data_IF_675203444850
#
_entry.id   IF_675203444850
#
_cell.length_a   1.000
_cell.length_b   1.000
_cell.length_c   1.000
_cell.angle_alpha   90.00
_cell.angle_beta   90.00
_cell.angle_gamma   90.00
#
_symmetry.space_group_name_H-M   'P 1'
#
loop_
_entity.id
_entity.type
_entity.pdbx_description
1 polymer ?
#
# COMPACT_ATOMS: atom_id res chain seq x y z
N UNK A 1 13.30 24.94 -22.00
CA UNK A 1 11.84 24.93 -21.91
C UNK A 1 11.38 24.43 -20.87
N UNK A 2 10.67 25.86 -20.47
CA UNK A 2 9.57 25.99 -19.21
C UNK A 2 8.31 25.64 -19.37
N UNK A 3 8.12 25.13 -18.37
CA UNK A 3 6.14 24.42 -18.73
C UNK A 3 5.80 25.42 -17.57
N UNK A 4 4.44 26.02 -17.58
CA UNK A 4 3.85 26.89 -16.77
C UNK A 4 2.07 26.29 -16.57
N UNK A 5 1.40 26.54 -15.65
CA UNK A 5 0.25 25.99 -15.46
C UNK A 5 -0.82 27.55 -15.44
N UNK A 6 -1.92 27.23 -15.99
CA UNK A 6 -2.98 28.12 -16.03
C UNK A 6 -4.44 27.44 -15.89
N UNK A 7 -5.53 28.14 -15.34
CA UNK A 7 -6.41 27.30 -14.50
C UNK A 7 -7.55 27.53 -16.25
N UNK A 8 -8.73 27.12 -16.24
CA UNK A 8 -9.44 27.43 -17.50
C UNK A 8 -10.21 28.92 -17.39
N UNK A 9 -9.84 29.17 -15.93
CA UNK A 9 -10.54 30.92 -16.26
C UNK A 9 -9.24 31.70 -16.40
N UNK A 10 -8.25 31.48 -16.43
CA UNK A 10 -7.11 32.12 -17.57
C UNK A 10 -6.05 32.87 -15.81
N UNK A 11 -5.81 31.98 -14.80
CA UNK A 11 -5.53 31.92 -13.79
C UNK A 11 -4.06 30.95 -13.60
N UNK A 12 -2.67 31.60 -13.59
CA UNK A 12 -1.27 30.86 -13.46
C UNK A 12 -1.55 29.97 -12.04
N UNK A 13 -0.95 29.14 -12.08
CA UNK A 13 -1.03 27.97 -10.84
C UNK A 13 0.21 27.74 -10.70
N UNK A 14 0.79 27.43 -9.27
CA UNK A 14 2.17 26.55 -9.46
C UNK A 14 2.11 25.61 -9.71
N UNK A 15 0.74 24.75 -9.23
CA UNK A 15 0.71 23.37 -9.42
C UNK A 15 -0.14 22.78 -10.25
N UNK A 16 -0.42 21.89 -11.50
CA UNK A 16 -1.68 21.58 -12.06
C UNK A 16 -2.77 21.17 -11.54
N UNK A 17 -3.73 21.71 -11.85
CA UNK A 17 -4.85 21.80 -11.20
C UNK A 17 -5.89 20.69 -12.12
N UNK A 18 -6.64 19.67 -11.50
CA UNK A 18 -7.82 19.07 -12.86
C UNK A 18 -8.16 20.06 -13.95
N UNK A 19 -8.24 19.63 -14.82
CA UNK A 19 -8.67 20.56 -16.33
C UNK A 19 -7.95 21.63 -16.36
N UNK A 20 -6.86 21.89 -16.41
CA UNK A 20 -6.15 23.10 -16.30
C UNK A 20 -5.07 23.31 -17.77
N UNK A 21 -4.45 24.21 -18.36
CA UNK A 21 -3.77 24.33 -19.53
C UNK A 21 -2.17 24.25 -19.02
N UNK A 22 -1.55 23.49 -19.58
CA UNK A 22 -0.29 23.79 -20.04
C UNK A 22 0.22 24.61 -20.57
N UNK A 23 0.99 25.03 -20.42
CA UNK A 23 1.76 26.33 -21.20
C UNK A 23 3.26 26.03 -21.85
N UNK A 24 3.54 26.27 -23.00
CA UNK A 24 4.93 25.97 -23.19
C UNK A 24 4.98 27.30 -23.35
N UNK A 25 6.60 27.42 -22.55
CA UNK A 25 7.23 29.18 -22.67
C UNK A 25 8.26 28.87 -23.35
N UNK A 26 8.85 30.03 -23.92
CA UNK A 26 10.24 30.53 -24.35
C UNK A 26 11.09 31.17 -23.31
N UNK A 27 12.68 30.81 -23.28
CA UNK A 27 13.16 31.87 -22.96
C UNK A 27 12.66 33.78 -22.52
N UNK A 28 12.27 33.88 -23.50
CA UNK A 28 11.73 35.16 -23.43
C UNK A 28 10.39 35.70 -22.67
N UNK A 29 9.35 34.39 -22.12
CA UNK A 29 8.32 34.27 -21.44
C UNK A 29 7.37 34.44 -22.08
N UNK A 30 7.77 34.41 -23.51
CA UNK A 30 6.44 33.91 -24.48
C UNK A 30 5.34 32.64 -24.63
N UNK A 31 4.29 32.45 -24.30
CA UNK A 31 3.89 31.29 -24.66
C UNK A 31 3.37 30.96 -26.36
N UNK A 32 4.00 30.02 -26.61
CA UNK A 32 3.60 29.61 -28.16
C UNK A 32 2.92 28.46 -27.93
N UNK A 33 2.51 28.00 -27.27
CA UNK A 33 1.46 26.45 -27.21
C UNK A 33 0.92 26.48 -26.09
N UNK A 34 -0.65 25.97 -25.65
CA UNK A 34 -1.53 25.95 -24.97
C UNK A 34 -2.19 24.91 -25.41
N UNK A 35 -1.91 23.94 -24.14
CA UNK A 35 -2.71 22.50 -24.42
C UNK A 35 -3.62 22.41 -22.76
N UNK A 36 -4.78 22.03 -23.56
CA UNK A 36 -5.73 21.25 -22.52
C UNK A 36 -4.95 20.08 -21.78
N UNK A 37 -4.67 20.27 -20.12
CA UNK A 37 -4.01 19.35 -19.27
C UNK A 37 -4.98 19.02 -18.30
N UNK A 38 -5.28 17.62 -18.40
CA UNK A 38 -5.96 17.40 -17.55
C UNK A 38 -4.62 16.54 -16.77
N UNK A 39 -4.37 16.90 -15.34
CA UNK A 39 -3.45 16.18 -14.69
C UNK A 39 -4.26 14.99 -13.90
N UNK A 40 -3.74 13.30 -14.21
CA UNK A 40 -4.30 12.33 -13.33
C UNK A 40 -3.49 13.14 -11.81
N UNK A 41 -4.70 12.52 -11.02
CA UNK A 41 -4.55 12.89 -9.55
C UNK A 41 -3.14 12.38 -8.98
N UNK A 42 -2.35 12.74 -8.68
CA UNK A 42 -1.02 12.04 -7.77
C UNK A 42 -1.85 11.07 -6.78
N UNK A 43 -1.44 9.53 -7.09
CA UNK A 43 -1.96 8.88 -5.97
C UNK A 43 -1.28 9.47 -4.47
N UNK A 44 -2.19 9.62 -3.97
CA UNK A 44 -1.31 9.15 -2.36
C UNK A 44 -0.59 8.09 -2.01
N UNK A 45 0.39 8.16 -1.65
CA UNK A 45 1.72 7.26 -1.34
C UNK A 45 1.78 7.42 -0.09
N UNK A 46 1.22 5.87 0.77
CA UNK A 46 1.25 5.75 1.93
C UNK A 46 1.73 5.03 2.43
N UNK A 47 2.96 5.27 3.37
CA UNK A 47 3.84 4.23 3.86
C UNK A 47 3.68 3.74 5.12
N UNK A 48 3.47 2.71 5.02
CA UNK A 48 2.99 1.43 6.50
C UNK A 48 4.50 1.10 7.21
N UNK A 49 4.64 2.10 8.34
CA UNK A 49 5.64 1.71 9.15
C UNK A 49 5.47 1.51 10.78
N UNK A 50 6.45 1.19 11.52
CA UNK A 50 6.54 0.67 12.87
C UNK A 50 5.46 -0.74 12.51
N UNK A 51 5.51 -2.02 11.84
CA UNK A 51 5.25 -2.78 11.80
C UNK A 51 5.28 -3.71 13.23
N UNK A 52 4.30 -4.52 13.55
CA UNK A 52 4.23 -5.26 14.72
C UNK A 52 3.29 -6.26 14.69
N UNK A 53 4.23 -7.61 15.11
CA UNK A 53 2.63 -8.84 15.05
C UNK A 53 2.79 -9.39 16.20
N UNK A 54 1.68 -9.52 16.95
CA UNK A 54 1.45 -10.04 18.29
C UNK A 54 0.68 -11.36 18.50
N UNK A 55 1.57 -12.26 18.91
CA UNK A 55 1.31 -13.71 18.76
C UNK A 55 1.84 -14.35 19.86
N UNK A 56 1.17 -15.37 20.48
CA UNK A 56 1.76 -15.54 21.77
C UNK A 56 3.09 -16.38 21.64
N UNK A 57 3.57 -16.55 20.36
CA UNK A 57 4.90 -17.46 20.27
C UNK A 57 5.40 -16.53 18.92
N UNK A 58 5.31 -15.42 18.56
CA UNK A 58 5.48 -14.85 17.65
C UNK A 58 6.82 -14.44 17.80
N UNK A 59 8.03 -14.32 16.75
CA UNK A 59 9.81 -14.08 16.65
C UNK A 59 9.65 -13.53 15.42
N UNK A 60 10.39 -12.71 15.22
CA UNK A 60 11.24 -12.16 14.06
C UNK A 60 12.48 -12.28 14.11
N UNK A 61 12.68 -13.13 13.07
CA UNK A 61 14.01 -13.60 12.73
C UNK A 61 14.48 -12.94 11.22
N UNK A 62 15.46 -12.14 11.08
CA UNK A 62 15.76 -11.36 10.09
C UNK A 62 14.70 -10.70 10.33
N UNK A 63 13.62 -10.39 8.90
CA UNK A 63 13.09 -9.80 8.43
C UNK A 63 11.81 -10.73 8.21
N UNK A 64 11.74 -11.89 8.84
CA UNK A 64 10.67 -13.10 8.47
C UNK A 64 9.93 -13.37 9.88
N UNK A 65 8.18 -12.97 10.24
CA UNK A 65 7.78 -13.44 11.88
C UNK A 65 7.81 -14.93 11.35
N UNK A 66 8.17 -15.51 12.63
CA UNK A 66 7.40 -16.74 12.82
C UNK A 66 6.77 -17.22 13.27
N UNK A 67 5.66 -17.94 13.07
CA UNK A 67 4.12 -17.51 13.70
C UNK A 67 3.86 -19.24 14.04
N UNK A 68 2.98 -20.21 15.73
CA UNK A 68 2.68 -21.12 14.94
C UNK A 68 1.76 -20.82 14.27
N UNK A 69 1.36 -22.02 13.40
CA UNK A 69 0.20 -22.39 12.33
C UNK A 69 -1.30 -22.56 13.07
N UNK A 70 -2.07 -21.60 13.02
CA UNK A 70 -3.30 -21.91 13.56
C UNK A 70 -3.84 -21.03 14.60
N UNK A 71 -2.49 -20.17 14.86
CA UNK A 71 -2.73 -18.91 16.57
C UNK A 71 -2.94 -17.84 15.59
N UNK A 72 -3.82 -17.08 16.60
CA UNK A 72 -4.49 -15.84 16.05
C UNK A 72 -3.17 -14.85 16.39
N UNK A 73 -3.31 -13.98 15.22
CA UNK A 73 -1.97 -13.08 15.42
C UNK A 73 -2.87 -11.74 15.65
N UNK A 74 -2.24 -10.48 15.78
CA UNK A 74 -2.43 -8.99 15.68
C UNK A 74 -1.48 -8.39 14.74
N UNK A 75 -1.47 -7.95 13.63
CA UNK A 75 -0.58 -7.27 12.99
C UNK A 75 -1.18 -5.74 13.56
N UNK A 76 -0.16 -4.98 13.88
CA UNK A 76 -0.08 -3.22 13.58
C UNK A 76 0.60 -2.55 12.99
N UNK A 77 0.22 -1.58 12.12
CA UNK A 77 1.15 -0.57 11.60
C UNK A 77 0.80 1.01 11.46
N UNK A 78 1.50 1.39 11.43
CA UNK A 78 1.28 3.32 11.06
C UNK A 78 0.98 3.73 9.86
N UNK A 79 0.07 4.32 9.81
CA UNK A 79 -0.80 4.82 8.35
C UNK A 79 -1.62 6.19 8.56
N UNK A 80 -0.87 7.42 9.49
CA UNK A 80 -0.80 8.14 9.52
C UNK A 80 -1.99 9.49 8.22
N UNK A 81 -1.49 8.63 7.41
CA UNK A 81 -1.94 9.41 5.93
C UNK A 81 -3.18 9.11 5.47
N UNK A 82 -4.11 7.96 5.88
CA UNK A 82 -5.47 7.37 5.63
C UNK A 82 -6.01 7.95 6.76
N UNK A 83 -7.24 8.30 6.20
CA UNK A 83 -8.46 8.35 7.11
C UNK A 83 -9.01 7.08 7.52
N UNK A 84 -9.92 7.19 8.42
CA UNK A 84 -10.34 6.06 9.26
C UNK A 84 -11.09 5.33 8.25
N UNK A 85 -11.12 3.68 7.84
CA UNK A 85 -11.59 3.32 7.21
C UNK A 85 -11.54 1.75 7.35
N UNK A 86 -11.79 0.85 6.10
CA UNK A 86 -11.31 -0.30 6.11
C UNK A 86 -10.85 -1.19 4.49
N UNK A 87 -9.69 -1.60 5.04
CA UNK A 87 -8.87 -2.39 4.10
C UNK A 87 -8.99 -3.79 3.26
N UNK A 88 -9.06 -4.48 2.49
CA UNK A 88 -8.93 -6.13 2.72
C UNK A 88 -7.53 -6.13 1.71
N UNK A 89 -6.60 -7.05 2.72
CA UNK A 89 -5.26 -7.40 2.73
C UNK A 89 -5.39 -8.11 2.47
N UNK A 90 -4.54 -8.43 1.18
CA UNK A 90 -4.67 -10.27 0.48
C UNK A 90 -3.09 -10.95 0.70
N UNK A 91 -3.37 -11.63 1.20
CA UNK A 91 -1.82 -12.66 1.69
C UNK A 91 -1.54 -13.88 0.72
N UNK A 92 -0.73 -13.67 0.58
CA UNK A 92 -0.54 -15.04 -0.64
C UNK A 92 0.13 -16.16 -0.17
N UNK A 93 -0.14 -17.05 0.64
CA UNK A 93 0.68 -18.42 0.13
C UNK A 93 1.97 -18.63 -0.85
N UNK A 94 2.92 -18.77 -0.29
CA UNK A 94 3.84 -19.34 -1.51
C UNK A 94 4.68 -20.06 -1.35
N UNK A 95 5.13 -21.02 -2.79
CA UNK A 95 6.65 -21.90 -2.62
C UNK A 95 8.03 -20.99 -3.35
N UNK A 96 9.17 -21.39 -3.47
CA UNK A 96 10.14 -20.93 -4.28
C UNK A 96 10.35 -19.41 -3.67
N UNK A 97 9.97 -18.99 -2.38
CA UNK A 97 10.01 -17.76 -2.26
C UNK A 97 9.13 -16.79 -2.22
N UNK A 98 8.67 -17.11 -3.53
CA UNK A 98 7.85 -15.93 -4.08
C UNK A 98 6.23 -16.09 -5.39
N UNK A 99 6.78 -17.58 -5.03
CA UNK A 99 5.67 -17.85 -6.21
C UNK A 99 4.25 -18.65 -5.82
N UNK A 100 3.21 -17.81 -6.13
CA UNK A 100 1.83 -17.66 -5.19
C UNK A 100 1.23 -18.87 -5.55
N UNK A 101 0.63 -19.63 -4.31
CA UNK A 101 -0.18 -20.94 -4.66
C UNK A 101 -1.60 -20.96 -3.98
N UNK A 102 -1.74 -19.89 -2.99
CA UNK A 102 -3.51 -19.85 -2.64
C UNK A 102 -3.27 -18.19 -1.83
N UNK A 103 -3.94 -18.00 -1.83
CA UNK A 103 -4.23 -16.72 -1.20
C UNK A 103 -5.39 -16.30 0.13
N UNK A 104 -5.25 -15.79 1.19
CA UNK A 104 -5.96 -15.62 2.20
C UNK A 104 -6.65 -14.17 2.04
N UNK A 105 -7.48 -13.56 2.23
CA UNK A 105 -7.99 -12.39 2.85
C UNK A 105 -8.23 -12.25 4.15
N UNK A 106 -7.96 -11.18 4.73
CA UNK A 106 -8.68 -10.38 6.31
C UNK A 106 -8.63 -8.81 5.92
N UNK A 107 -9.42 -8.47 6.61
CA UNK A 107 -9.78 -6.98 7.01
C UNK A 107 -8.95 -6.61 7.85
N UNK A 108 -8.39 -5.33 7.33
CA UNK A 108 -7.75 -5.03 8.54
C UNK A 108 -8.27 -3.24 8.66
N UNK A 109 -8.82 -2.77 9.51
CA UNK A 109 -9.32 -1.51 9.91
C UNK A 109 -8.03 -0.56 10.14
N UNK A 110 -8.74 0.68 9.89
CA UNK A 110 -7.54 1.89 9.88
C UNK A 110 -8.88 2.86 10.89
N UNK A 111 -7.88 3.29 11.64
CA UNK A 111 -8.39 4.32 13.06
C UNK A 111 -7.57 4.72 13.68
N UNK A 112 -7.80 6.71 13.51
CA UNK A 112 -6.88 7.20 13.97
C UNK A 112 -5.32 6.73 13.94
N UNK A 113 -4.78 6.88 12.49
CA UNK A 113 -3.56 6.46 11.70
C UNK A 113 -3.05 5.30 11.86
N UNK A 114 -3.73 4.40 12.60
CA UNK A 114 -3.10 3.08 12.87
C UNK A 114 -4.41 1.87 12.28
N UNK A 115 -3.33 0.77 11.49
CA UNK A 115 -3.60 -0.06 10.55
C UNK A 115 -3.45 -1.23 11.41
N UNK A 116 -4.68 -1.99 11.97
CA UNK A 116 -4.75 -3.06 12.62
C UNK A 116 -5.54 -4.30 11.61
N UNK A 117 -5.20 -5.63 11.46
CA UNK A 117 -5.41 -6.57 11.32
C UNK A 117 -5.29 -7.91 12.07
N UNK A 118 -6.68 -8.54 11.96
CA UNK A 118 -6.04 -9.76 12.88
C UNK A 118 -6.15 -10.82 11.64
N UNK A 119 -5.57 -11.96 12.22
CA UNK A 119 -5.50 -13.11 10.87
C UNK A 119 -4.89 -14.41 12.03
N UNK A 120 -5.03 -15.78 11.49
CA UNK A 120 -4.49 -16.78 11.95
C UNK A 120 -4.17 -17.37 10.29
N UNK A 121 -3.32 -18.67 10.10
CA UNK A 121 -2.99 -19.10 9.08
C UNK A 121 -3.63 -20.59 9.44
N UNK A 122 -3.90 -21.26 8.66
CA UNK A 122 -4.80 -22.32 9.03
C UNK A 122 -3.45 -23.45 8.24
N UNK A 123 -2.97 -23.08 7.52
CA UNK A 123 -2.07 -24.04 6.79
C UNK A 123 -0.83 -23.61 6.90
N UNK A 124 0.48 -24.56 6.97
CA UNK A 124 1.62 -24.18 7.23
C UNK A 124 2.61 -23.63 6.17
N UNK A 125 3.22 -22.87 6.08
CA UNK A 125 4.40 -22.41 5.28
C UNK A 125 4.59 -21.26 5.24
N UNK A 126 4.97 -20.73 3.82
CA UNK A 126 5.17 -18.86 3.76
C UNK A 126 4.04 -18.40 3.21
N UNK A 127 3.94 -17.09 3.76
CA UNK A 127 3.14 -16.23 3.44
C UNK A 127 3.78 -14.39 3.37
N UNK A 128 3.44 -13.97 2.03
CA UNK A 128 3.48 -12.64 1.96
C UNK A 128 2.46 -11.77 1.47
N UNK A 129 2.67 -10.38 2.31
CA UNK A 129 2.32 -9.23 2.50
C UNK A 129 2.79 -8.57 1.54
N UNK A 130 2.29 -8.55 0.39
CA UNK A 130 2.73 -7.35 -0.91
C UNK A 130 2.55 -5.73 -1.01
N UNK A 131 3.07 -4.71 -1.29
CA UNK A 131 2.62 -3.99 -1.70
C UNK A 131 1.96 -3.84 -3.43
N UNK A 132 2.97 -4.15 -4.08
CA UNK A 132 2.55 -5.04 -5.60
C UNK A 132 0.75 -5.31 -5.85
N UNK A 133 0.35 -6.39 -4.49
CA UNK A 133 -0.27 -7.37 -5.06
C UNK A 133 -1.51 -6.55 -4.59
N UNK A 134 -1.68 -5.81 -3.07
CA UNK A 134 -2.83 -4.80 -2.73
C UNK A 134 -2.81 -3.40 -3.25
N UNK A 135 -1.96 -3.07 -3.92
CA UNK A 135 -2.18 -2.11 -4.90
C UNK A 135 -2.57 -2.07 -6.39
N UNK A 136 -2.64 -3.41 -6.28
CA UNK A 136 -3.20 -3.90 -7.94
C UNK A 136 -4.77 -4.02 -7.51
N UNK A 137 -5.25 -4.50 -6.47
CA UNK A 137 -6.60 -4.14 -5.94
C UNK A 137 -6.88 -3.40 -6.10
N UNK A 138 -6.47 -2.30 -5.36
CA UNK A 138 -7.02 -0.67 -4.88
C UNK A 138 -7.14 0.08 -6.29
N UNK A 139 -6.09 -0.30 -6.92
CA UNK A 139 -6.42 0.39 -8.74
C UNK A 139 -7.30 -0.36 -9.12
N UNK A 140 -7.88 -1.33 -9.56
CA UNK A 140 -9.11 -1.55 -9.86
C UNK A 140 -10.32 -1.70 -9.22
N UNK A 141 -10.20 -0.99 -7.89
CA UNK A 141 -11.66 -0.04 -6.94
C UNK A 141 -11.35 1.35 -7.67
N UNK A 142 -10.14 2.18 -8.29
CA UNK A 142 -9.79 3.30 -8.26
C UNK A 142 -9.69 4.44 -7.06
N UNK A 143 -8.95 3.71 -6.32
CA UNK A 143 -8.75 4.15 -4.77
C UNK A 143 -7.58 5.09 -5.18
N UNK A 144 -7.51 6.28 -4.40
CA UNK A 144 -6.81 7.55 -4.50
C UNK A 144 -5.75 7.34 -4.40
N UNK A 145 -5.17 6.35 -3.83
CA UNK A 145 -3.87 6.12 -3.09
C UNK A 145 -3.44 4.65 -3.41
N UNK A 146 -1.94 4.76 -3.03
CA UNK A 146 -1.29 3.30 -2.96
C UNK A 146 -0.11 2.86 -1.53
N UNK A 147 -0.08 1.85 -1.57
CA UNK A 147 0.74 1.61 -0.14
C UNK A 147 2.49 1.33 -0.97
N UNK A 148 3.07 1.72 0.05
CA UNK A 148 4.74 2.02 0.19
C UNK A 148 5.50 1.30 1.19
N UNK A 149 5.77 0.10 1.02
CA UNK A 149 6.40 -0.93 2.10
C UNK A 149 7.32 -1.65 1.52
N UNK A 150 7.95 -2.44 2.45
CA UNK A 150 8.61 -3.53 1.89
C UNK A 150 8.00 -5.04 2.66
N UNK A 151 7.85 -5.74 1.74
CA UNK A 151 7.48 -7.30 1.28
C UNK A 151 7.48 -7.74 3.20
N UNK A 152 5.43 -7.37 3.76
CA UNK A 152 6.25 -8.61 5.37
C UNK A 152 5.89 -9.88 4.85
N UNK A 153 7.16 -10.81 5.33
CA UNK A 153 6.55 -12.07 5.39
C UNK A 153 6.62 -12.91 6.62
N UNK A 154 5.86 -13.75 6.37
CA UNK A 154 5.50 -15.12 7.55
C UNK A 154 6.10 -16.19 6.93
N UNK A 155 6.17 -16.65 8.16
CA UNK A 155 6.27 -18.14 8.25
C UNK A 155 5.80 -19.29 9.24
N UNK A 156 4.58 -19.85 8.57
CA UNK A 156 3.55 -20.58 9.30
C UNK A 156 4.39 -22.00 9.72
N UNK A 157 4.75 -22.00 10.91
CA UNK A 157 5.55 -23.21 11.43
C UNK A 157 4.48 -23.85 11.99
N UNK A 158 4.62 -25.34 12.07
CA UNK A 158 3.90 -26.56 12.55
C UNK A 158 4.65 -26.38 14.10
N UNK A 159 3.84 -26.42 14.68
CA UNK A 159 4.62 -26.43 16.38
C UNK A 159 5.13 -27.81 16.67
N UNK A 160 5.78 -27.85 17.68
CA UNK A 160 5.93 -29.00 18.24
C UNK A 160 4.19 -29.83 19.14
N UNK A 161 4.04 -31.14 18.74
CA UNK A 161 3.17 -31.44 19.36
C UNK A 161 3.55 -32.03 20.66
N UNK A 162 3.47 -31.26 21.93
CA UNK A 162 3.53 -31.79 22.79
C UNK A 162 2.40 -32.84 22.97
N UNK A 163 3.22 -34.00 23.65
CA UNK A 163 2.52 -35.67 23.57
C UNK A 163 1.97 -35.55 24.78
#
# INVERSE_FOLDING_TARGET
>A
MTYIYETIEGQRISEPAPSCYQLNVNEAGNIFEKTLYNPQPKNLVVTLSNVTVECGQAALVGNIWWLPKGERFILRANVSELADTQLMVMVERVINAEQPIDDIRFVAEIVDGVFTMQGCFELSGNYLITPSRLNAGLERIGAPFRLAFSALEFDAYMPEQTS
#
